data_IF_919288668044
#
_entry.id   IF_919288668044
#
_cell.length_a   1.000
_cell.length_b   1.000
_cell.length_c   1.000
_cell.angle_alpha   90.00
_cell.angle_beta   90.00
_cell.angle_gamma   90.00
#
_symmetry.space_group_name_H-M   'P 1'
#
loop_
_entity.id
_entity.type
_entity.pdbx_description
1 polymer ?
#
# COMPACT_ATOMS: atom_id res chain seq x y z
N UNK A 1 17.95 -9.10 5.58
CA UNK A 1 17.39 -10.32 5.58
C UNK A 1 16.35 -10.24 5.34
N UNK A 2 15.80 -11.83 4.59
CA UNK A 2 14.72 -11.73 3.93
C UNK A 2 13.41 -11.70 5.18
N UNK A 3 12.38 -10.88 5.12
CA UNK A 3 11.54 -10.78 5.56
C UNK A 3 10.49 -12.44 6.13
N UNK A 4 10.88 -12.50 7.25
CA UNK A 4 10.01 -14.06 7.73
C UNK A 4 8.32 -13.70 7.81
N UNK A 5 7.39 -14.02 7.20
CA UNK A 5 6.10 -14.43 7.60
C UNK A 5 5.94 -15.03 8.84
N UNK A 6 6.65 -15.97 9.24
CA UNK A 6 6.62 -16.70 10.66
C UNK A 6 6.76 -15.21 11.75
N UNK A 7 7.00 -14.41 11.44
CA UNK A 7 7.33 -13.25 12.53
C UNK A 7 5.66 -12.40 12.87
N UNK A 8 4.95 -12.33 11.62
CA UNK A 8 3.50 -11.92 11.59
C UNK A 8 2.16 -12.94 12.13
N UNK A 9 2.60 -14.20 12.28
CA UNK A 9 1.65 -14.97 13.09
C UNK A 9 1.63 -14.80 14.47
N UNK A 10 2.80 -14.09 15.17
CA UNK A 10 2.20 -13.62 16.57
C UNK A 10 1.14 -12.62 16.94
N UNK A 11 0.22 -11.85 16.13
CA UNK A 11 -0.74 -10.99 16.50
C UNK A 11 -1.69 -11.58 15.49
N UNK A 12 -2.75 -11.35 16.12
CA UNK A 12 -4.43 -11.39 16.59
C UNK A 12 -4.41 -10.66 15.33
N UNK A 13 -5.20 -10.99 14.01
CA UNK A 13 -5.53 -9.92 13.02
C UNK A 13 -7.05 -8.65 13.28
N UNK A 14 -7.45 -9.03 14.46
CA UNK A 14 -7.71 -7.86 15.45
C UNK A 14 -7.21 -7.23 15.98
N UNK A 15 -5.95 -7.46 16.58
CA UNK A 15 -5.69 -6.63 17.16
C UNK A 15 -4.44 -5.07 16.58
N UNK A 16 -4.32 -5.78 15.02
CA UNK A 16 -4.18 -4.86 13.97
C UNK A 16 -4.98 -3.87 13.54
N UNK A 17 -6.36 -4.18 13.76
CA UNK A 17 -6.78 -3.22 13.21
C UNK A 17 -7.07 -1.84 13.70
N UNK A 18 -6.87 -1.47 14.71
CA UNK A 18 -6.56 0.41 15.32
C UNK A 18 -5.34 0.76 14.57
N UNK A 19 -4.01 -0.37 14.62
CA UNK A 19 -2.75 0.20 14.28
C UNK A 19 -3.30 0.68 12.49
N UNK A 20 -3.34 -0.32 11.99
CA UNK A 20 -3.79 -0.52 10.68
C UNK A 20 -4.73 0.76 10.06
N UNK A 21 -5.78 1.04 10.72
CA UNK A 21 -6.82 2.77 10.80
C UNK A 21 -6.26 3.73 10.69
N UNK A 22 -5.09 4.12 11.49
CA UNK A 22 -3.98 5.06 12.06
C UNK A 22 -3.22 4.85 10.60
N UNK A 23 -2.35 3.78 10.44
CA UNK A 23 -1.69 4.04 9.23
C UNK A 23 -1.98 4.44 8.17
N UNK A 24 -3.32 3.78 7.95
CA UNK A 24 -4.16 4.55 6.51
C UNK A 24 -4.55 5.88 6.70
N UNK A 25 -4.75 6.45 7.83
CA UNK A 25 -4.60 7.64 7.91
C UNK A 25 -3.80 8.42 7.49
N UNK A 26 -2.76 8.11 8.15
CA UNK A 26 -1.76 8.70 7.87
C UNK A 26 -1.00 8.42 6.62
N UNK A 27 -1.06 7.64 5.60
CA UNK A 27 -0.87 7.44 4.02
C UNK A 27 -1.34 8.53 3.97
N UNK A 28 -3.04 9.10 3.92
CA UNK A 28 -2.99 9.83 3.42
C UNK A 28 -2.52 11.41 3.05
N UNK A 29 -1.68 11.98 4.26
CA UNK A 29 -0.74 12.87 3.74
C UNK A 29 0.61 13.19 2.41
N UNK A 30 0.89 11.90 2.30
CA UNK A 30 1.84 11.29 1.21
C UNK A 30 1.01 11.79 -0.47
N UNK A 31 0.02 10.81 0.14
CA UNK A 31 -1.10 11.50 -1.39
C UNK A 31 -1.51 12.77 -1.90
N UNK A 32 -2.14 13.88 -0.83
CA UNK A 32 -1.93 14.84 -1.08
C UNK A 32 -0.91 15.52 -1.42
N UNK A 33 -0.02 15.44 -0.84
CA UNK A 33 0.91 16.45 -1.67
C UNK A 33 1.31 15.99 -3.01
N UNK A 34 1.46 14.42 -2.98
CA UNK A 34 1.50 13.65 -4.69
C UNK A 34 0.38 14.82 -5.76
N UNK A 35 -1.08 14.69 -4.98
CA UNK A 35 -2.25 15.84 -5.61
C UNK A 35 -2.10 16.79 -5.94
N UNK A 36 -1.43 17.74 -4.94
CA UNK A 36 -1.18 19.14 -5.10
C UNK A 36 0.02 19.54 -5.97
N UNK A 37 0.90 18.69 -6.23
CA UNK A 37 2.39 18.60 -6.92
C UNK A 37 2.63 18.18 -7.97
N UNK A 38 1.65 16.96 -8.46
CA UNK A 38 1.93 15.81 -9.61
C UNK A 38 0.68 16.48 -10.57
N UNK A 39 0.91 15.96 -11.95
CA UNK A 39 0.17 15.71 -13.14
C UNK A 39 -0.83 14.25 -12.56
N UNK A 40 -2.07 14.50 -12.66
CA UNK A 40 -2.86 13.66 -12.31
C UNK A 40 -2.59 12.55 -13.23
N UNK A 41 -2.55 11.39 -13.12
CA UNK A 41 -2.30 10.06 -13.71
C UNK A 41 -3.73 9.47 -13.99
N UNK A 42 -3.70 9.07 -15.21
CA UNK A 42 -5.68 8.32 -15.20
C UNK A 42 -5.71 7.40 -14.44
N UNK A 43 -4.53 6.23 -13.81
CA UNK A 43 -4.79 5.17 -12.93
C UNK A 43 -4.14 5.51 -11.50
N UNK A 44 -4.65 6.97 -11.43
CA UNK A 44 -4.20 7.52 -9.88
C UNK A 44 -2.58 6.78 -9.67
N UNK A 45 -1.79 6.52 -10.21
CA UNK A 45 -0.65 6.33 -9.75
C UNK A 45 0.61 7.33 -9.30
N UNK A 46 -0.02 8.81 -9.67
CA UNK A 46 0.90 9.79 -9.15
C UNK A 46 0.68 9.73 -7.25
N UNK A 47 -0.60 9.61 -7.07
CA UNK A 47 -0.82 9.52 -5.52
C UNK A 47 -0.02 7.99 -4.83
N UNK A 48 0.43 7.21 -5.52
CA UNK A 48 0.72 5.55 -4.50
C UNK A 48 2.01 5.90 -4.37
N UNK A 49 2.22 5.10 -3.23
CA UNK A 49 3.20 4.81 -2.33
C UNK A 49 3.94 3.99 -2.71
N UNK A 50 5.05 3.82 -2.27
CA UNK A 50 6.12 2.66 -2.59
C UNK A 50 6.87 2.27 -1.37
N UNK A 51 7.08 1.17 -1.39
CA UNK A 51 7.53 0.82 -0.13
C UNK A 51 9.42 0.81 -0.66
N UNK A 52 10.00 1.43 0.78
CA UNK A 52 11.93 1.91 1.12
C UNK A 52 12.27 1.42 1.99
N UNK A 53 12.91 0.00 1.33
CA UNK A 53 13.48 -1.26 2.59
C UNK A 53 14.81 -0.30 3.31
N UNK A 54 15.35 1.16 3.10
CA UNK A 54 16.40 1.49 3.69
C UNK A 54 15.89 2.47 5.00
N UNK A 55 14.59 3.25 4.40
CA UNK A 55 14.03 3.87 5.15
C UNK A 55 12.92 3.39 6.10
N UNK A 56 12.49 1.85 5.83
CA UNK A 56 11.33 1.32 6.43
C UNK A 56 10.07 2.10 6.23
N UNK A 57 10.31 3.02 5.42
CA UNK A 57 8.72 3.68 5.05
C UNK A 57 7.79 3.39 3.77
N UNK A 58 6.72 3.94 3.44
CA UNK A 58 6.20 3.96 2.40
C UNK A 58 6.43 5.44 2.18
N UNK A 59 6.85 5.80 0.86
CA UNK A 59 7.15 6.48 0.21
C UNK A 59 6.23 7.22 -1.02
N UNK A 60 5.88 8.64 -1.37
CA UNK A 60 5.39 9.28 -1.92
C UNK A 60 6.20 8.98 -3.66
N UNK A 61 5.60 9.59 -4.72
CA UNK A 61 6.11 9.67 -5.80
C UNK A 61 6.95 11.05 -5.55
N UNK A 62 8.30 11.32 -5.96
CA UNK A 62 9.08 12.37 -6.43
C UNK A 62 8.06 13.34 -6.80
N UNK A 63 8.64 14.47 -5.78
CA UNK A 63 8.17 15.51 -5.95
C UNK A 63 9.06 16.76 -7.19
N UNK A 64 9.09 17.84 -7.64
CA UNK A 64 9.92 19.03 -7.96
C UNK A 64 10.75 18.99 -7.20
N UNK A 65 12.33 19.45 -7.24
CA UNK A 65 13.35 19.15 -6.51
C UNK A 65 13.81 17.66 -5.96
N UNK A 66 13.41 16.84 -6.73
CA UNK A 66 13.58 15.07 -5.54
C UNK A 66 12.73 15.06 -4.17
N UNK A 67 12.45 16.07 -3.97
CA UNK A 67 11.18 16.05 -2.54
C UNK A 67 10.22 14.48 -2.10
N UNK A 68 10.47 14.07 -1.79
CA UNK A 68 9.43 12.79 -1.52
C UNK A 68 8.79 13.10 0.29
N UNK A 69 7.23 12.65 0.26
CA UNK A 69 6.79 12.86 1.92
C UNK A 69 6.37 11.24 1.92
N UNK A 70 6.64 10.89 3.12
CA UNK A 70 6.33 9.37 3.34
C UNK A 70 5.81 9.25 4.79
N UNK A 71 5.39 7.76 5.11
CA UNK A 71 5.22 7.37 6.07
C UNK A 71 6.27 6.17 7.31
N UNK A 72 7.05 6.45 7.66
CA UNK A 72 7.62 5.40 8.60
C UNK A 72 6.78 4.73 9.18
N UNK A 73 6.26 3.60 9.05
CA UNK A 73 5.01 2.79 9.28
C UNK A 73 5.45 2.35 11.01
N UNK A 74 6.33 1.66 10.93
CA UNK A 74 6.40 1.11 12.26
C UNK A 74 6.48 2.37 13.77
N UNK A 75 6.85 3.07 13.22
CA UNK A 75 7.21 4.61 14.54
C UNK A 75 6.35 4.99 14.48
N UNK A 76 5.16 5.19 13.49
CA UNK A 76 4.12 6.10 12.78
C UNK A 76 3.90 7.66 12.42
N UNK A 77 5.23 7.81 11.83
CA UNK A 77 6.33 9.36 11.45
C UNK A 77 5.74 9.41 10.18
N UNK A 78 6.00 10.79 10.06
CA UNK A 78 5.56 11.30 8.75
C UNK A 78 7.00 12.13 8.32
N UNK A 79 7.43 11.19 7.03
CA UNK A 79 8.74 11.56 6.53
C UNK A 79 8.32 12.90 5.57
N UNK A 80 9.30 13.99 5.79
CA UNK A 80 10.02 14.61 4.29
C UNK A 80 11.71 14.65 4.21
N UNK A 81 11.54 14.23 3.05
CA UNK A 81 13.00 14.13 2.40
C UNK A 81 13.35 15.07 1.20
N UNK A 82 14.34 15.28 1.31
CA UNK A 82 15.30 15.73 0.18
C UNK A 82 16.52 15.47 -0.22
N UNK A 83 17.37 15.45 -1.19
CA UNK A 83 18.57 15.00 -1.27
C UNK A 83 19.33 15.20 -0.39
N UNK A 84 19.75 15.86 0.33
CA UNK A 84 19.79 16.15 2.10
C UNK A 84 19.87 16.18 3.14
N UNK A 85 18.43 15.95 3.07
CA UNK A 85 17.68 16.14 4.67
C UNK A 85 16.58 15.39 4.82
N UNK A 86 16.38 14.99 5.91
CA UNK A 86 15.22 13.86 6.08
C UNK A 86 14.64 14.32 7.20
N UNK A 87 13.58 14.94 7.07
CA UNK A 87 12.67 15.32 8.39
C UNK A 87 11.36 14.92 8.86
N UNK A 88 11.61 14.52 10.20
CA UNK A 88 9.79 13.78 10.76
C UNK A 88 9.38 14.20 11.74
N UNK A 89 7.85 13.68 11.27
CA UNK A 89 6.86 13.91 12.51
C UNK A 89 6.04 12.62 13.42
N UNK A 90 7.01 12.89 13.93
CA UNK A 90 5.72 11.80 15.71
C UNK A 90 4.46 12.07 14.98
N UNK A 91 3.34 11.10 14.83
CA UNK A 91 1.75 11.51 14.37
C UNK A 91 1.37 11.00 15.98
N UNK A 92 1.49 10.70 16.60
CA UNK A 92 0.69 9.96 17.56
C UNK A 92 0.14 11.25 18.54
N UNK A 93 -0.85 11.55 18.80
CA UNK A 93 -1.17 12.49 19.92
C UNK A 93 -1.80 13.89 18.74
N UNK A 94 -1.14 14.02 17.38
CA UNK A 94 -1.61 15.25 17.26
C UNK A 94 -2.68 15.16 16.03
N UNK A 95 -3.15 16.74 16.23
CA UNK A 95 -4.09 16.45 15.57
C UNK A 95 -4.09 16.76 13.89
N UNK A 96 -4.66 16.53 12.94
CA UNK A 96 -4.58 16.85 11.47
C UNK A 96 -4.27 18.49 10.99
N UNK A 97 -4.72 19.22 11.98
CA UNK A 97 -4.25 20.55 11.76
C UNK A 97 -2.77 20.96 11.66
N UNK A 98 -2.44 20.13 13.09
CA UNK A 98 -0.94 20.37 13.30
C UNK A 98 -0.20 19.36 12.49
N UNK A 99 -0.35 18.19 11.65
CA UNK A 99 0.51 17.71 10.65
C UNK A 99 0.00 18.63 9.06
N UNK A 100 -0.82 18.79 8.92
CA UNK A 100 -0.95 19.88 7.98
C UNK A 100 -0.11 21.29 7.75
N UNK A 101 0.33 21.50 8.62
CA UNK A 101 0.79 23.15 8.43
C UNK A 101 1.93 22.76 8.94
N UNK A 102 2.33 21.58 9.94
CA UNK A 102 3.84 21.32 9.49
C UNK A 102 4.49 20.36 8.06
N UNK A 103 3.72 19.84 7.06
CA UNK A 103 3.36 19.50 5.87
C UNK A 103 3.64 20.54 4.97
N UNK A 104 2.91 21.37 5.11
CA UNK A 104 2.71 22.45 4.19
C UNK A 104 3.73 23.45 4.28
N UNK A 105 4.74 23.76 5.68
CA UNK A 105 5.76 24.74 5.42
C UNK A 105 6.76 23.95 5.37
N UNK A 106 7.05 22.54 5.18
CA UNK A 106 7.89 22.19 4.56
C UNK A 106 7.92 22.01 3.17
N UNK A 107 6.65 22.11 2.03
CA UNK A 107 6.78 22.23 1.30
C UNK A 107 6.71 23.19 0.36
N UNK A 108 6.15 24.55 1.08
CA UNK A 108 6.70 25.22 1.02
C UNK A 108 7.82 26.26 0.52
N UNK A 109 8.65 25.78 1.61
CA UNK A 109 10.05 25.86 1.82
C UNK A 109 10.71 25.71 0.69
N UNK A 110 10.23 24.41 -0.41
CA UNK A 110 10.65 23.85 -1.60
C UNK A 110 10.45 24.61 -2.61
N UNK A 111 9.59 25.10 -2.72
CA UNK A 111 8.96 26.01 -3.63
C UNK A 111 7.47 25.31 -4.02
N UNK A 112 7.08 24.02 -3.20
CA UNK A 112 5.82 23.38 -3.47
C UNK A 112 4.88 23.60 -2.85
N UNK A 113 3.57 23.54 -3.80
CA UNK A 113 2.17 23.51 -3.04
C UNK A 113 1.73 23.03 -1.97
N UNK A 114 1.20 24.07 -0.39
CA UNK A 114 0.63 22.95 0.18
C UNK A 114 -0.37 22.01 0.03
N UNK A 115 -0.11 21.03 0.97
CA UNK A 115 -0.86 19.63 0.84
C UNK A 115 -2.57 19.59 1.17
N UNK A 116 -2.70 20.39 2.58
CA UNK A 116 -3.63 20.45 3.57
C UNK A 116 -5.05 20.59 2.96
N UNK A 117 -4.70 21.43 2.11
CA UNK A 117 -6.41 21.82 1.23
C UNK A 117 -6.95 21.18 0.19
N UNK A 118 -5.78 20.43 -0.01
CA UNK A 118 -6.07 19.20 -1.80
C UNK A 118 -7.18 18.15 -1.19
N UNK A 119 -8.05 17.96 -1.76
CA UNK A 119 -9.05 17.06 -2.13
C UNK A 119 -8.69 16.16 -2.70
N UNK A 120 -8.86 14.76 -1.47
CA UNK A 120 -8.32 13.46 -2.63
C UNK A 120 -9.82 13.01 -3.65
N UNK A 121 -9.67 12.21 -4.30
CA UNK A 121 -10.55 11.91 -5.45
C UNK A 121 -11.71 10.59 -4.86
N UNK A 122 -11.54 10.22 -3.38
CA UNK A 122 -12.00 9.47 -2.99
C UNK A 122 -11.94 9.90 -1.00
N UNK A 123 -13.02 8.96 -0.43
CA UNK A 123 -13.16 9.25 0.20
C UNK A 123 -11.93 8.78 2.03
N UNK A 124 -11.47 9.85 2.56
CA UNK A 124 -10.65 9.32 3.73
C UNK A 124 -11.24 9.08 5.04
N UNK A 125 -10.31 7.60 5.06
CA UNK A 125 -10.92 7.47 6.49
C UNK A 125 -11.04 8.50 7.92
N UNK A 126 -11.74 8.21 8.47
CA UNK A 126 -12.06 9.31 9.20
C UNK A 126 -11.65 9.07 10.91
N UNK A 127 -10.70 8.12 10.75
CA UNK A 127 -10.07 7.62 12.31
C UNK A 127 -9.44 8.97 12.84
N UNK A 128 -9.58 9.65 13.83
CA UNK A 128 -8.18 10.54 14.41
C UNK A 128 -7.03 10.03 14.95
N UNK A 129 -6.12 10.69 15.00
CA UNK A 129 -4.78 9.69 15.44
C UNK A 129 -5.07 10.69 16.92
N UNK A 130 -4.92 9.05 17.72
CA UNK A 130 -5.76 8.80 18.70
C UNK A 130 -4.09 9.05 19.77
N UNK A 131 -4.37 8.81 20.91
CA UNK A 131 -2.83 9.09 21.56
C UNK A 131 -2.24 7.79 22.40
N UNK A 132 -1.02 7.74 21.96
CA UNK A 132 -0.73 6.19 21.98
C UNK A 132 -1.32 5.24 23.42
N UNK A 133 -2.05 4.57 22.43
CA UNK A 133 -2.21 3.11 23.59
C UNK A 133 -1.39 1.92 23.28
N UNK A 134 -2.24 0.61 23.12
CA UNK A 134 -2.08 -0.38 22.63
C UNK A 134 -1.71 -0.44 21.20
N UNK A 135 -2.20 0.52 20.32
CA UNK A 135 -1.59 0.50 18.56
C UNK A 135 -0.48 1.18 18.66
N UNK A 136 0.26 1.48 19.19
CA UNK A 136 1.30 2.21 19.15
C UNK A 136 2.24 0.56 19.30
N UNK A 137 2.27 -0.61 19.89
CA UNK A 137 2.78 -1.69 19.83
C UNK A 137 2.71 -2.32 18.83
N UNK A 138 1.74 -1.72 17.91
CA UNK A 138 1.31 -3.03 16.68
C UNK A 138 1.60 -2.67 15.47
N UNK A 139 2.25 -0.98 15.48
CA UNK A 139 2.84 -0.32 14.03
C UNK A 139 3.89 -0.81 13.89
N UNK A 140 5.02 -1.74 14.23
CA UNK A 140 6.07 -2.74 13.89
C UNK A 140 5.44 -3.79 12.77
N UNK A 141 4.29 -4.47 13.38
CA UNK A 141 3.82 -5.64 12.95
C UNK A 141 3.39 -5.21 11.45
N UNK A 142 2.69 -3.71 11.11
CA UNK A 142 1.95 -3.41 10.16
C UNK A 142 3.26 -3.04 8.84
N UNK A 143 4.37 -2.76 10.08
CA UNK A 143 5.87 -2.56 8.39
C UNK A 143 6.18 -3.58 8.28
N UNK A 144 6.58 -4.69 9.32
CA UNK A 144 6.65 -5.45 8.22
C UNK A 144 5.88 -6.15 7.46
N UNK A 145 4.70 -6.18 7.65
CA UNK A 145 3.65 -6.93 6.47
C UNK A 145 3.87 -5.99 5.18
N UNK A 146 4.10 -4.70 5.62
CA UNK A 146 4.30 -3.89 4.11
C UNK A 146 5.84 -4.45 3.31
N UNK A 147 7.07 -4.58 4.70
CA UNK A 147 8.07 -5.12 3.70
C UNK A 147 8.27 -6.82 3.33
N UNK A 148 7.97 -7.32 4.05
CA UNK A 148 7.20 -8.64 3.28
C UNK A 148 6.21 -8.87 2.40
N UNK A 149 4.67 -7.87 2.16
CA UNK A 149 4.62 -8.12 0.89
C UNK A 149 5.29 -7.32 -0.44
N UNK A 150 5.92 -6.63 0.04
CA UNK A 150 6.58 -5.91 -0.86
C UNK A 150 7.83 -6.43 -1.43
N UNK A 151 8.56 -7.52 -0.76
CA UNK A 151 9.38 -8.57 -1.09
C UNK A 151 9.22 -9.85 -2.26
N UNK A 152 7.77 -10.12 -1.58
CA UNK A 152 7.24 -11.00 -2.06
C UNK A 152 6.28 -11.15 -3.69
N UNK A 153 5.96 -9.34 -3.64
CA UNK A 153 5.54 -8.69 -5.18
C UNK A 153 6.36 -8.54 -5.67
N UNK A 154 7.55 -7.79 -5.88
CA UNK A 154 8.94 -7.57 -6.35
C UNK A 154 9.47 -8.81 -6.72
N UNK A 155 9.41 -10.01 -6.25
CA UNK A 155 9.70 -11.41 -6.79
C UNK A 155 8.82 -12.18 -8.02
N UNK A 156 7.72 -11.66 -7.89
CA UNK A 156 6.51 -12.21 -8.83
C UNK A 156 6.41 -11.19 -9.85
N UNK A 157 6.50 -9.91 -9.32
CA UNK A 157 6.93 -8.81 -10.90
C UNK A 157 8.31 -9.21 -11.48
N UNK A 158 9.18 -9.66 -11.28
CA UNK A 158 10.42 -9.97 -11.68
C UNK A 158 10.35 -11.70 -12.93
N UNK A 159 9.40 -12.40 -11.75
CA UNK A 159 9.09 -13.53 -12.78
C UNK A 159 7.71 -13.23 -13.64
N UNK A 160 7.11 -12.07 -13.83
CA UNK A 160 6.31 -11.43 -14.67
C UNK A 160 6.64 -10.70 -16.05
N UNK A 161 8.27 -10.35 -15.82
CA UNK A 161 9.12 -9.05 -16.78
C UNK A 161 8.69 -9.59 -18.43
N UNK A 162 8.79 -10.81 -18.31
CA UNK A 162 9.15 -11.16 -19.58
C UNK A 162 7.48 -11.06 -20.94
N UNK A 163 6.30 -10.82 -19.97
CA UNK A 163 5.39 -10.20 -20.86
C UNK A 163 5.43 -8.46 -21.12
N UNK A 164 4.42 -8.39 -21.96
CA UNK A 164 4.46 -6.91 -22.86
C UNK A 164 3.04 -6.54 -22.83
N UNK A 165 2.96 -5.89 -22.50
CA UNK A 165 3.34 -4.25 -21.35
C UNK A 165 4.47 -4.72 -20.19
N UNK A 166 3.30 -5.92 -19.47
CA UNK A 166 4.23 -6.45 -18.37
C UNK A 166 3.65 -5.96 -17.29
N UNK A 167 4.13 -6.45 -15.96
CA UNK A 167 3.95 -5.78 -14.92
C UNK A 167 4.42 -4.19 -14.55
N UNK A 168 3.38 -3.58 -13.50
CA UNK A 168 3.48 -2.28 -12.51
C UNK A 168 4.65 -2.50 -11.75
N UNK A 169 5.18 -1.16 -11.43
CA UNK A 169 6.10 -1.06 -9.87
C UNK A 169 5.00 -1.76 -8.94
N UNK A 170 5.68 -2.36 -8.12
CA UNK A 170 5.27 -2.47 -7.03
C UNK A 170 4.31 -1.35 -6.29
N UNK A 171 3.54 -1.22 -5.77
CA UNK A 171 2.72 0.38 -5.37
C UNK A 171 1.88 0.15 -4.57
N UNK A 172 1.96 1.02 -3.16
CA UNK A 172 0.61 0.74 -2.20
C UNK A 172 -0.24 1.99 -2.90
N UNK A 173 -1.39 1.37 -2.41
CA UNK A 173 -2.66 2.70 -2.68
C UNK A 173 -3.41 3.24 -1.58
N UNK A 174 -3.12 4.44 -1.53
CA UNK A 174 -3.34 5.07 -0.36
C UNK A 174 -5.13 4.93 0.25
N UNK A 175 -6.01 4.50 -0.81
CA UNK A 175 -7.38 4.82 -0.95
C UNK A 175 -7.95 3.65 -0.32
N UNK A 176 -7.13 2.27 -0.73
CA UNK A 176 -7.48 0.86 -0.20
C UNK A 176 -6.20 0.87 1.44
N UNK A 177 -5.26 1.46 0.93
CA UNK A 177 -3.69 1.05 1.63
C UNK A 177 -3.53 -0.26 1.51
N UNK A 178 -3.41 -1.03 0.36
CA UNK A 178 -3.28 -2.63 0.27
C UNK A 178 -1.78 -2.41 -1.02
N UNK A 179 -1.01 -3.57 -0.93
CA UNK A 179 0.26 -2.68 -1.77
C UNK A 179 -0.19 -3.88 -2.86
N UNK A 180 0.37 -3.55 -3.99
CA UNK A 180 -0.18 -4.55 -5.25
C UNK A 180 0.78 -4.38 -6.85
N UNK A 181 0.85 -5.09 -7.63
CA UNK A 181 0.96 -5.10 -9.00
C UNK A 181 -0.09 -5.17 -9.83
N UNK A 182 0.25 -4.46 -11.06
CA UNK A 182 -1.00 -4.90 -11.83
C UNK A 182 -0.32 -5.41 -13.23
N UNK A 183 -0.25 -6.98 -13.80
CA UNK A 183 0.07 -7.30 -14.99
C UNK A 183 -0.67 -7.42 -15.81
N UNK A 184 -0.48 -6.14 -16.36
CA UNK A 184 -0.95 -6.13 -18.34
C UNK A 184 -0.90 -7.33 -18.89
N UNK A 185 -1.84 -7.84 -19.83
CA UNK A 185 -1.71 -8.63 -20.53
C UNK A 185 -2.14 -8.19 -22.14
N UNK A 186 -2.09 -7.08 -22.42
CA UNK A 186 -2.38 -6.11 -23.86
C UNK A 186 -1.92 -4.78 -23.82
N UNK A 187 -1.77 -4.51 -24.34
CA UNK A 187 -1.69 -2.67 -24.43
C UNK A 187 -2.79 -2.16 -24.73
N UNK A 188 -3.45 -0.68 -24.06
CA UNK A 188 -4.31 -0.56 -23.57
C UNK A 188 -4.55 0.59 -22.28
N UNK A 189 -6.09 1.24 -22.29
CA UNK A 189 -5.96 1.42 -20.63
C UNK A 189 -6.28 0.96 -20.23
N UNK A 190 -5.95 0.94 -18.48
CA UNK A 190 -6.09 -0.02 -17.20
C UNK A 190 -7.51 -0.36 -16.97
N UNK A 191 -8.47 0.22 -17.49
CA UNK A 191 -10.06 0.16 -17.40
C UNK A 191 -10.58 -0.51 -18.55
N UNK A 192 -9.56 -0.96 -19.40
CA UNK A 192 -10.25 -1.85 -20.67
C UNK A 192 -9.58 -2.64 -21.09
N UNK A 193 -8.25 -2.11 -21.30
CA UNK A 193 -7.48 -3.60 -21.85
C UNK A 193 -7.14 -5.01 -20.38
N UNK A 194 -7.04 -6.32 -20.92
CA UNK A 194 -7.16 -7.28 -20.31
C UNK A 194 -6.09 -7.25 -19.08
N UNK A 195 -6.44 -7.36 -17.70
CA UNK A 195 -5.36 -7.21 -17.24
C UNK A 195 -5.14 -8.05 -15.79
N UNK A 196 -4.43 -8.58 -15.17
CA UNK A 196 -4.44 -9.12 -13.64
C UNK A 196 -3.52 -8.23 -12.36
N UNK A 197 -4.86 -8.19 -11.77
CA UNK A 197 -4.12 -7.06 -10.16
C UNK A 197 -4.13 -8.27 -9.40
N UNK A 198 -2.49 -7.95 -8.38
CA UNK A 198 -2.04 -9.11 -7.81
C UNK A 198 -2.02 -8.42 -6.67
N UNK A 199 -2.49 -8.45 -5.16
CA UNK A 199 -1.83 -7.66 -3.88
C UNK A 199 -2.22 -8.11 -3.11
N UNK A 200 -2.23 -7.65 -2.13
CA UNK A 200 -1.83 -7.60 -0.36
C UNK A 200 -2.92 -6.76 0.48
N UNK A 201 -3.69 -7.02 1.03
CA UNK A 201 -4.14 -6.24 2.22
C UNK A 201 -4.11 -6.33 3.12
N UNK A 202 -3.28 -5.12 3.93
CA UNK A 202 -3.73 -5.68 5.80
C UNK A 202 -4.69 -6.02 6.33
N UNK A 203 -5.84 -6.06 5.46
CA UNK A 203 -7.34 -6.01 5.54
C UNK A 203 -7.73 -5.02 5.70
N UNK A 204 -9.36 -4.53 5.34
CA UNK A 204 -9.85 -3.91 4.92
C UNK A 204 -11.33 -3.79 5.99
N UNK A 205 -12.26 -3.07 5.28
CA UNK A 205 -14.09 -3.32 5.42
C UNK A 205 -14.43 -4.48 5.13
N UNK A 206 -13.66 -5.19 4.28
CA UNK A 206 -14.43 -6.32 3.50
C UNK A 206 -14.37 -7.85 4.23
N UNK A 207 -12.78 -7.74 4.54
CA UNK A 207 -12.09 -8.29 5.65
C UNK A 207 -11.06 -8.16 6.54
N UNK A 208 -11.44 -8.34 7.69
CA UNK A 208 -10.73 -7.66 9.29
C UNK A 208 -9.49 -8.30 9.08
N UNK A 209 -9.15 -9.31 8.49
CA UNK A 209 -7.83 -10.27 8.24
C UNK A 209 -6.96 -9.89 7.08
N UNK A 210 -5.76 -10.09 7.70
CA UNK A 210 -4.52 -9.73 6.04
C UNK A 210 -5.18 -10.58 5.00
N UNK A 211 -5.35 -10.20 3.93
CA UNK A 211 -5.11 -11.07 2.48
C UNK A 211 -4.27 -10.95 1.55
N UNK A 212 -4.37 -12.02 1.02
CA UNK A 212 -3.98 -11.74 -0.60
C UNK A 212 -5.12 -12.11 -1.85
N UNK A 213 -4.80 -11.37 -2.71
CA UNK A 213 -5.85 -11.20 -3.89
C UNK A 213 -5.50 -11.59 -5.13
N UNK A 214 -6.19 -12.04 -6.43
CA UNK A 214 -5.47 -11.94 -7.41
C UNK A 214 -6.79 -11.27 -8.24
N UNK A 215 -7.31 -10.54 -9.10
CA UNK A 215 -8.24 -9.58 -9.71
C UNK A 215 -7.98 -9.81 -11.13
N UNK A 216 -8.18 -10.64 -12.09
CA UNK A 216 -8.65 -10.41 -13.10
C UNK A 216 -9.42 -9.31 -13.72
N UNK A 217 -9.16 -8.67 -15.01
CA UNK A 217 -9.80 -7.94 -15.61
C UNK A 217 -10.08 -8.23 -17.50
N UNK A 218 -10.95 -8.23 -18.01
CA UNK A 218 -12.56 -8.26 -17.43
C UNK A 218 -12.66 -9.40 -16.41
N UNK A 219 -13.78 -9.18 -15.44
CA UNK A 219 -13.87 -10.02 -14.53
C UNK A 219 -14.37 -11.84 -15.04
N UNK A 220 -13.80 -13.00 -15.26
CA UNK A 220 -14.08 -14.29 -15.54
C UNK A 220 -15.28 -14.19 -15.13
N UNK A 221 -16.07 -15.17 -16.46
CA UNK A 221 -16.83 -15.94 -15.78
C UNK A 221 -16.75 -17.27 -14.50
N UNK A 222 -17.33 -16.82 -13.72
CA UNK A 222 -16.56 -17.90 -12.26
C UNK A 222 -16.75 -19.91 -13.11
N UNK A 223 -18.00 -19.99 -13.46
CA UNK A 223 -18.17 -21.27 -14.03
C UNK A 223 -16.53 -22.00 -15.05
N UNK A 224 -15.90 -21.23 -15.47
CA UNK A 224 -14.45 -21.43 -16.08
C UNK A 224 -13.31 -20.90 -15.94
N UNK A 225 -13.17 -20.57 -13.87
CA UNK A 225 -12.21 -20.56 -13.22
C UNK A 225 -12.02 -22.21 -12.97
N UNK A 226 -10.70 -22.62 -12.68
CA UNK A 226 -10.06 -23.57 -12.05
C UNK A 226 -10.02 -23.58 -10.55
N UNK A 227 -10.03 -24.62 -10.30
CA UNK A 227 -10.25 -25.36 -8.64
C UNK A 227 -9.36 -24.65 -8.03
N UNK A 228 -9.97 -23.67 -6.88
CA UNK A 228 -8.93 -22.96 -6.11
C UNK A 228 -7.51 -24.05 -5.05
N UNK A 229 -6.64 -23.21 -4.49
CA UNK A 229 -5.79 -24.41 -3.64
C UNK A 229 -6.61 -24.09 -2.44
N UNK A 230 -6.58 -24.77 -1.47
CA UNK A 230 -6.87 -24.96 0.29
C UNK A 230 -7.00 -24.02 0.64
N UNK A 231 -7.57 -22.79 1.12
CA UNK A 231 -8.39 -21.66 1.46
C UNK A 231 -8.18 -20.36 0.95
N UNK A 232 -8.58 -20.44 -0.50
CA UNK A 232 -8.53 -19.44 -1.21
C UNK A 232 -10.50 -20.03 -1.99
N UNK A 233 -10.94 -18.98 -1.63
CA UNK A 233 -12.56 -18.35 -2.37
C UNK A 233 -12.53 -17.46 -3.59
N UNK A 234 -13.71 -17.97 -4.47
CA UNK A 234 -14.08 -16.74 -5.16
C UNK A 234 -15.14 -15.47 -4.16
N UNK A 235 -14.70 -14.75 -4.49
CA UNK A 235 -16.10 -13.23 -3.87
C UNK A 235 -16.55 -12.40 -5.05
N UNK A 236 -17.72 -12.60 -5.20
CA UNK A 236 -18.11 -12.17 -6.25
C UNK A 236 -18.69 -10.90 -6.20
N UNK A 237 -18.65 -10.53 -4.51
CA UNK A 237 -18.65 -9.06 -4.48
C UNK A 237 -17.44 -8.29 -4.39
N UNK A 238 -16.48 -8.41 -4.13
CA UNK A 238 -15.29 -8.08 -4.18
C UNK A 238 -15.08 -8.57 -5.81
N UNK A 239 -14.60 -7.30 -6.50
CA UNK A 239 -13.66 -7.39 -7.83
C UNK A 239 -12.21 -8.13 -7.65
N UNK A 240 -11.63 -9.06 -6.40
CA UNK A 240 -10.73 -9.17 -5.71
C UNK A 240 -11.25 -10.87 -4.90
N UNK A 241 -10.31 -11.78 -5.44
CA UNK A 241 -10.02 -13.24 -4.89
C UNK A 241 -9.49 -13.08 -3.88
N UNK A 242 -10.09 -13.08 -2.53
CA UNK A 242 -9.00 -12.86 -1.14
C UNK A 242 -8.68 -14.44 -0.89
N UNK A 243 -8.05 -14.61 -0.66
CA UNK A 243 -7.22 -15.63 0.34
C UNK A 243 -6.94 -15.13 1.61
N UNK A 244 -8.06 -15.69 2.82
CA UNK A 244 -7.44 -15.75 4.24
C UNK A 244 -6.10 -16.19 4.56
N UNK A 245 -5.50 -15.58 5.05
CA UNK A 245 -3.83 -16.35 4.93
C UNK A 245 -4.12 -17.14 6.64
N UNK A 246 -4.13 -18.38 6.46
CA UNK A 246 -3.04 -19.20 7.45
C UNK A 246 -1.83 -19.15 7.20
N UNK A 247 -1.07 -18.70 8.19
CA UNK A 247 0.35 -18.98 8.02
C UNK A 247 0.55 -20.19 7.87
N UNK A 248 1.29 -20.66 7.07
CA UNK A 248 2.33 -20.46 5.88
C UNK A 248 2.59 -20.70 4.55
N UNK A 249 1.49 -20.55 4.37
CA UNK A 249 1.38 -21.24 2.79
C UNK A 249 1.67 -20.83 1.25
N UNK A 250 2.60 -19.14 1.41
CA UNK A 250 2.79 -18.42 0.86
C UNK A 250 4.55 -19.31 0.45
N UNK A 251 5.26 -20.38 0.48
CA UNK A 251 5.98 -20.39 0.33
C UNK A 251 5.84 -21.91 -1.23
N UNK A 252 4.37 -22.47 -1.56
CA UNK A 252 4.02 -22.89 -2.27
C UNK A 252 3.37 -22.49 -3.64
N UNK A 253 2.91 -20.78 -3.55
CA UNK A 253 2.67 -20.27 -5.15
C UNK A 253 4.41 -19.80 -5.60
N UNK A 254 5.28 -19.38 -4.99
CA UNK A 254 6.61 -19.05 -5.59
C UNK A 254 7.59 -20.40 -6.09
N UNK A 255 7.17 -21.21 -5.51
CA UNK A 255 7.74 -22.67 -6.43
C UNK A 255 7.17 -22.88 -7.47
N UNK A 256 5.53 -22.83 -7.40
CA UNK A 256 4.81 -23.59 -8.48
C UNK A 256 5.37 -22.95 -10.12
N UNK A 257 5.37 -21.49 -10.02
CA UNK A 257 5.86 -20.92 -10.92
C UNK A 257 6.97 -20.47 -11.52
N UNK A 258 7.97 -21.42 -11.00
CA UNK A 258 9.41 -21.58 -11.65
C UNK A 258 9.70 -23.42 -12.40
N UNK A 259 8.64 -23.62 -12.74
CA UNK A 259 8.14 -25.14 -13.85
C UNK A 259 7.64 -24.91 -14.92
#
# INVERSE_FOLDING_TARGET
MPVSWSMLRNHAPTALAAARALAHRAAQWPARAACANLVPAPDDSHASLSWDPDMAALLGQPLDGGVRVGLRVAVHELVFTTESRCDALPLTGKPDAEVGSWLDGKLVAEGLKPASGTKLPYEVPSTMFARAGEEALRFPAIALWFAAAAEALGELRQSYRRYTPGPSPVRCWPHHFDIAILVALEEGRAESARSIGIGVSPGDNYYAQPYLYVSPYPKPDTADLPPLPPGARYDPRARILPRTLPAPSWAVLTRRAAR
#
